data_IF_396098807191
#
_entry.id   IF_396098807191
#
_cell.length_a   1.000
_cell.length_b   1.000
_cell.length_c   1.000
_cell.angle_alpha   90.00
_cell.angle_beta   90.00
_cell.angle_gamma   90.00
#
_symmetry.space_group_name_H-M   'P 1'
#
loop_
_entity.id
_entity.type
_entity.pdbx_description
1 polymer ?
#
# COMPACT_ATOMS: atom_id res chain seq x y z
N UNK A 1 -25.89 6.10 -27.12
CA UNK A 1 -24.45 5.77 -28.07
C UNK A 1 -23.80 4.53 -27.25
N UNK A 2 -23.82 3.52 -28.46
CA UNK A 2 -23.04 1.86 -27.85
C UNK A 2 -21.71 2.56 -28.10
N UNK A 3 -20.75 2.35 -27.39
CA UNK A 3 -19.39 2.59 -27.42
C UNK A 3 -19.27 0.72 -27.81
N UNK A 4 -18.53 1.28 -29.13
CA UNK A 4 -17.72 -0.10 -29.74
C UNK A 4 -17.29 -1.28 -29.02
N UNK A 5 -17.31 -2.30 -29.14
CA UNK A 5 -16.40 -3.64 -28.52
C UNK A 5 -15.00 -2.82 -28.92
N UNK A 6 -14.51 -2.67 -30.04
CA UNK A 6 -13.41 -2.54 -30.56
C UNK A 6 -12.57 -1.55 -29.95
N UNK A 7 -13.30 -0.52 -29.61
CA UNK A 7 -12.67 0.27 -28.30
C UNK A 7 -12.26 0.46 -27.00
N UNK A 8 -13.01 -0.81 -26.16
CA UNK A 8 -12.91 -1.56 -24.69
C UNK A 8 -11.67 -2.12 -24.73
N UNK A 9 -11.46 -2.28 -26.10
CA UNK A 9 -10.11 -3.39 -25.88
C UNK A 9 -8.60 -2.25 -26.08
N UNK A 10 -8.76 -1.54 -26.16
CA UNK A 10 -7.83 -0.35 -26.39
C UNK A 10 -6.98 -0.08 -25.07
N UNK A 11 -7.91 0.20 -23.94
CA UNK A 11 -7.73 0.42 -22.50
C UNK A 11 -7.42 -0.67 -21.33
N UNK A 12 -7.67 -1.50 -21.63
CA UNK A 12 -7.38 -2.71 -20.49
C UNK A 12 -6.04 -3.32 -20.19
N UNK A 13 -4.93 -2.87 -20.05
CA UNK A 13 -3.70 -3.33 -19.25
C UNK A 13 -4.76 -3.90 -17.81
N UNK A 14 -5.35 -5.17 -17.58
CA UNK A 14 -5.64 -5.41 -16.46
C UNK A 14 -4.51 -6.28 -15.19
N UNK A 15 -3.92 -4.51 -14.74
CA UNK A 15 -3.36 -4.91 -13.50
C UNK A 15 -4.26 -5.23 -12.59
N UNK A 16 -5.56 -4.85 -12.56
CA UNK A 16 -6.22 -5.65 -11.52
C UNK A 16 -7.75 -6.10 -11.96
N UNK A 17 -8.31 -6.79 -11.24
CA UNK A 17 -9.85 -7.10 -11.87
C UNK A 17 -10.89 -5.72 -11.46
N UNK A 18 -11.63 -5.61 -12.55
CA UNK A 18 -12.78 -4.33 -11.73
C UNK A 18 -13.59 -4.93 -11.16
N UNK A 19 -13.43 -5.32 -10.18
CA UNK A 19 -14.84 -5.74 -9.48
C UNK A 19 -15.31 -4.83 -8.22
N UNK A 20 -16.16 -4.38 -8.10
CA UNK A 20 -16.79 -3.63 -6.96
C UNK A 20 -16.70 -4.45 -5.63
N UNK A 21 -15.63 -4.03 -4.85
CA UNK A 21 -15.48 -4.92 -3.38
C UNK A 21 -16.28 -4.43 -2.17
N UNK A 22 -17.19 -2.89 -2.80
CA UNK A 22 -18.46 -2.52 -1.96
C UNK A 22 -19.29 -3.63 -1.82
N UNK A 23 -20.13 -4.79 -2.94
CA UNK A 23 -20.81 -5.42 -3.00
C UNK A 23 -20.91 -6.67 -3.23
N UNK A 24 -18.88 -7.05 -3.16
CA UNK A 24 -18.58 -8.36 -3.64
C UNK A 24 -18.84 -8.93 -2.76
N UNK A 25 -19.24 -8.73 -1.15
CA UNK A 25 -20.21 -9.74 -0.43
C UNK A 25 -20.69 -9.06 0.32
N UNK A 26 -22.14 -9.62 1.21
CA UNK A 26 -23.44 -9.11 1.56
C UNK A 26 -22.38 -8.15 3.32
N UNK A 27 -23.28 -7.31 3.75
CA UNK A 27 -23.14 -6.61 5.28
C UNK A 27 -22.78 -7.78 5.94
N UNK A 28 -23.10 -8.74 5.96
CA UNK A 28 -23.56 -10.10 7.09
C UNK A 28 -22.16 -10.55 7.33
N UNK A 29 -21.72 -10.64 5.42
CA UNK A 29 -20.12 -11.37 5.97
C UNK A 29 -19.10 -10.55 6.17
N UNK A 30 -19.41 -9.01 5.71
CA UNK A 30 -18.14 -8.12 6.27
C UNK A 30 -17.75 -8.28 7.96
N UNK A 31 -19.24 -8.30 8.67
CA UNK A 31 -18.76 -8.58 9.79
C UNK A 31 -18.71 -9.99 10.30
N UNK A 32 -18.73 -10.89 9.87
CA UNK A 32 -18.46 -12.17 10.22
C UNK A 32 -16.92 -12.09 10.35
N UNK A 33 -16.78 -11.65 8.92
CA UNK A 33 -14.88 -11.36 8.75
C UNK A 33 -14.39 -10.41 9.68
N UNK A 34 -14.72 -9.87 10.19
CA UNK A 34 -14.39 -8.99 11.51
C UNK A 34 -14.31 -9.58 12.46
N UNK A 35 -15.59 -10.50 12.59
CA UNK A 35 -15.73 -11.33 14.04
C UNK A 35 -14.26 -12.27 13.93
N UNK A 36 -14.39 -12.80 12.94
CA UNK A 36 -13.52 -13.98 12.50
C UNK A 36 -11.66 -14.13 12.89
N UNK A 37 -11.44 -12.93 12.32
CA UNK A 37 -9.88 -12.38 12.94
C UNK A 37 -9.76 -11.88 13.93
N UNK A 38 -10.71 -11.02 15.06
CA UNK A 38 -10.63 -11.19 16.19
C UNK A 38 -10.68 -12.36 17.00
N UNK A 39 -11.40 -13.46 16.60
CA UNK A 39 -11.32 -14.76 17.54
C UNK A 39 -10.08 -15.03 17.38
N UNK A 40 -9.61 -15.01 15.80
CA UNK A 40 -8.50 -15.43 15.64
C UNK A 40 -7.39 -15.22 16.48
N UNK A 41 -7.13 -13.98 16.78
CA UNK A 41 -6.35 -12.70 17.61
C UNK A 41 -5.90 -13.40 18.83
N UNK A 42 -7.31 -13.60 19.69
CA UNK A 42 -7.96 -13.68 21.41
C UNK A 42 -7.27 -15.69 21.40
N UNK A 43 -7.15 -16.21 20.21
CA UNK A 43 -6.97 -17.41 20.65
C UNK A 43 -5.47 -17.65 20.73
N UNK A 44 -4.34 -16.91 19.96
CA UNK A 44 -3.34 -16.79 19.93
C UNK A 44 -2.35 -16.23 21.45
N UNK A 45 -3.08 -15.45 22.05
CA UNK A 45 -2.39 -15.15 23.76
C UNK A 45 -3.43 -14.83 24.72
N UNK A 46 -3.29 -15.54 25.68
CA UNK A 46 -3.94 -14.86 27.05
C UNK A 46 -3.99 -13.87 27.79
N UNK A 47 -2.37 -13.28 27.30
CA UNK A 47 -2.62 -11.45 27.43
C UNK A 47 -3.12 -10.68 26.85
N UNK A 48 -4.09 -10.80 25.97
CA UNK A 48 -4.47 -9.68 24.93
C UNK A 48 -5.81 -9.45 25.71
N UNK A 49 -5.85 -7.97 26.03
CA UNK A 49 -6.75 -7.40 26.46
C UNK A 49 -7.89 -6.64 25.63
N UNK A 50 -7.44 -6.12 24.16
CA UNK A 50 -8.20 -5.77 23.28
C UNK A 50 -7.77 -6.58 21.87
N UNK A 51 -8.76 -6.53 21.23
CA UNK A 51 -8.62 -6.24 19.72
C UNK A 51 -9.68 -5.41 19.14
N UNK A 52 -8.93 -4.68 17.90
CA UNK A 52 -9.59 -3.94 17.17
C UNK A 52 -9.47 -4.12 15.78
N UNK A 53 -10.46 -4.81 15.08
CA UNK A 53 -9.79 -4.81 13.66
C UNK A 53 -11.11 -3.68 12.66
N UNK A 54 -10.77 -3.00 11.82
CA UNK A 54 -11.08 -2.28 10.22
C UNK A 54 -11.21 -2.72 9.34
N UNK A 55 -12.57 -2.47 8.41
CA UNK A 55 -12.24 -2.98 7.08
C UNK A 55 -13.00 -2.10 6.23
N UNK A 56 -12.33 -1.42 5.16
CA UNK A 56 -12.37 -0.61 4.17
C UNK A 56 -12.42 -0.79 2.86
N UNK A 57 -13.19 -0.33 1.87
CA UNK A 57 -13.03 -0.46 0.32
C UNK A 57 -13.84 0.60 0.02
N UNK A 58 -13.52 0.52 -1.34
CA UNK A 58 -13.13 2.14 -1.90
C UNK A 58 -13.50 1.60 -3.61
N UNK A 59 -14.30 2.55 -4.14
CA UNK A 59 -14.49 2.01 -5.79
C UNK A 59 -14.58 2.85 -6.38
N UNK A 60 -13.77 3.65 -7.62
CA UNK A 60 -13.89 4.51 -8.50
C UNK A 60 -13.92 4.16 -9.78
N UNK A 61 -14.69 4.85 -10.33
CA UNK A 61 -14.52 4.84 -11.69
C UNK A 61 -14.54 5.90 -12.60
N UNK A 62 -12.94 6.16 -13.26
CA UNK A 62 -12.22 7.05 -13.59
C UNK A 62 -12.63 7.37 -14.81
N UNK A 63 -12.88 8.69 -15.50
CA UNK A 63 -13.53 8.62 -17.15
C UNK A 63 -12.59 10.38 -16.88
N UNK A 64 -11.32 9.98 -17.63
CA UNK A 64 -10.39 11.13 -18.56
C UNK A 64 -10.58 12.05 -20.09
N UNK A 65 -11.11 13.08 -20.28
CA UNK A 65 -11.21 13.46 -21.51
C UNK A 65 -10.06 14.18 -21.36
N UNK A 66 -9.03 14.15 -22.69
CA UNK A 66 -7.95 14.93 -22.99
C UNK A 66 -8.72 16.29 -23.51
N UNK A 67 -7.78 17.06 -23.67
CA UNK A 67 -7.32 18.53 -24.21
C UNK A 67 -7.49 17.91 -25.88
N UNK A 68 -7.40 16.88 -26.60
CA UNK A 68 -7.24 16.49 -27.58
C UNK A 68 -8.36 15.35 -27.75
N UNK A 69 -9.46 15.36 -27.08
CA UNK A 69 -10.26 14.81 -27.30
C UNK A 69 -10.31 13.04 -27.25
N UNK A 70 -9.11 12.86 -26.46
CA UNK A 70 -8.78 11.12 -26.29
C UNK A 70 -9.69 10.88 -24.97
N UNK A 71 -10.23 9.64 -24.71
CA UNK A 71 -11.22 9.62 -23.54
C UNK A 71 -10.66 8.43 -23.25
N UNK A 72 -10.33 8.35 -22.16
CA UNK A 72 -9.80 7.20 -20.90
C UNK A 72 -10.39 6.96 -19.23
N UNK A 73 -10.66 5.06 -19.45
CA UNK A 73 -11.40 5.08 -18.58
C UNK A 73 -10.81 4.06 -17.74
N UNK A 74 -10.62 4.20 -16.76
CA UNK A 74 -10.33 3.10 -15.51
C UNK A 74 -11.13 2.88 -14.73
N UNK A 75 -10.99 1.78 -13.91
CA UNK A 75 -11.91 1.41 -12.68
C UNK A 75 -11.15 0.70 -11.51
N UNK A 76 -11.44 1.21 -9.93
CA UNK A 76 -10.10 1.50 -9.21
C UNK A 76 -10.44 0.80 -8.19
N UNK A 77 -11.19 -0.95 -7.63
CA UNK A 77 -10.93 -1.64 -6.53
C UNK A 77 -10.04 -1.01 -5.58
N UNK A 78 -10.49 -1.01 -4.34
CA UNK A 78 -9.16 -0.66 -3.19
C UNK A 78 -9.85 -1.20 -1.91
N UNK A 79 -9.35 -2.54 -1.56
CA UNK A 79 -9.83 -2.82 -0.35
C UNK A 79 -8.87 -2.31 0.74
N UNK A 80 -8.35 -2.64 2.37
CA UNK A 80 -7.77 -2.69 3.10
C UNK A 80 -8.60 -3.40 4.57
N UNK A 81 -7.86 -4.10 5.24
CA UNK A 81 -8.31 -4.75 6.57
C UNK A 81 -6.75 -4.41 7.22
N UNK A 82 -7.54 -3.94 8.62
CA UNK A 82 -6.52 -3.93 9.41
C UNK A 82 -6.74 -4.41 10.89
N UNK A 83 -5.89 -5.07 11.60
CA UNK A 83 -5.75 -5.03 13.19
C UNK A 83 -4.87 -4.52 13.85
N UNK A 84 -5.45 -4.02 15.12
CA UNK A 84 -4.49 -4.01 16.34
C UNK A 84 -5.05 -4.26 17.99
N UNK A 85 -4.08 -5.17 18.18
CA UNK A 85 -4.07 -5.85 19.55
C UNK A 85 -3.50 -5.10 20.45
N UNK A 86 -3.93 -5.34 21.65
CA UNK A 86 -3.22 -4.69 23.00
C UNK A 86 -3.21 -5.95 23.76
N UNK A 87 -2.39 -6.42 24.42
CA UNK A 87 -1.63 -7.04 25.18
C UNK A 87 -1.32 -6.61 27.09
N UNK A 88 -1.51 -7.26 27.94
CA UNK A 88 -1.12 -6.56 29.19
C UNK A 88 -0.63 -8.05 29.85
N UNK A 89 0.79 -7.93 30.69
CA UNK A 89 1.01 -8.66 31.34
C UNK A 89 2.11 -7.77 32.56
N UNK A 90 2.01 -8.00 33.85
CA UNK A 90 2.55 -7.52 35.20
C UNK A 90 2.19 -5.75 34.96
N UNK A 91 1.05 -5.17 34.46
CA UNK A 91 0.74 -3.69 34.69
C UNK A 91 1.41 -3.24 33.62
N UNK A 92 2.25 -3.70 32.70
CA UNK A 92 2.36 -3.21 31.25
C UNK A 92 1.89 -3.84 30.04
N UNK A 93 1.46 -2.74 29.42
CA UNK A 93 0.27 -2.62 27.99
C UNK A 93 1.29 -2.31 26.79
N UNK A 94 1.36 -3.07 25.69
CA UNK A 94 1.76 -2.98 24.89
C UNK A 94 1.20 -3.58 23.30
N UNK A 95 1.37 -2.47 22.45
CA UNK A 95 0.12 -3.01 21.21
C UNK A 95 1.13 -3.57 20.26
N UNK A 96 0.51 -4.12 19.07
CA UNK A 96 0.78 -4.58 18.21
C UNK A 96 -0.47 -4.18 17.00
N UNK A 97 -0.01 -4.31 15.71
CA UNK A 97 -0.69 -3.68 14.34
C UNK A 97 -0.11 -4.65 13.49
N UNK A 98 -1.39 -4.91 12.18
CA UNK A 98 -0.95 -5.43 11.34
C UNK A 98 -2.14 -4.79 10.38
N UNK A 99 -2.21 -5.21 8.90
CA UNK A 99 -3.38 -5.57 7.78
C UNK A 99 -2.48 -4.84 6.55
N UNK A 100 -3.46 -5.24 5.84
CA UNK A 100 -2.80 -5.19 4.36
C UNK A 100 -3.97 -4.84 3.20
N UNK A 101 -4.11 -5.19 2.18
CA UNK A 101 -4.91 -5.13 1.15
C UNK A 101 -3.96 -4.98 0.07
N UNK A 102 -5.39 -4.38 -0.87
CA UNK A 102 -4.84 -4.31 -2.49
C UNK A 102 -6.02 -3.96 -3.17
N UNK A 103 -5.83 -3.64 -4.62
CA UNK A 103 -6.85 -3.69 -5.46
C UNK A 103 -7.54 -5.08 -5.88
N UNK A 104 -8.16 -5.48 -5.41
CA UNK A 104 -8.90 -6.79 -5.13
C UNK A 104 -10.62 -6.08 -4.47
N UNK A 105 -11.15 -7.44 -4.86
CA UNK A 105 -12.21 -7.94 -4.38
C UNK A 105 -12.23 -8.09 -2.79
N UNK A 106 -13.34 -8.19 -1.72
CA UNK A 106 -13.28 -8.96 -0.51
C UNK A 106 -12.76 -10.47 -0.55
N UNK A 107 -13.06 -11.05 -0.93
CA UNK A 107 -12.64 -12.76 -1.10
C UNK A 107 -11.65 -12.84 -0.96
N UNK A 108 -10.06 -11.82 -1.03
CA UNK A 108 -9.17 -11.65 -0.97
C UNK A 108 -8.33 -12.36 0.15
N UNK A 109 -9.94 -11.80 1.39
CA UNK A 109 -9.18 -11.46 2.94
C UNK A 109 -9.69 -12.78 3.22
N UNK A 110 -8.71 -14.32 2.90
CA UNK A 110 -8.68 -15.70 3.49
C UNK A 110 -8.75 -15.86 4.60
N UNK A 111 -8.67 -17.33 5.49
CA UNK A 111 -8.49 -17.73 6.36
C UNK A 111 -7.07 -17.67 6.31
N UNK A 112 -6.33 -17.71 5.72
CA UNK A 112 -4.58 -17.63 5.61
C UNK A 112 -4.44 -16.31 6.18
N UNK A 113 -4.92 -15.53 5.20
CA UNK A 113 -3.95 -13.82 4.97
C UNK A 113 -5.18 -13.24 6.58
N UNK A 114 -6.12 -13.48 7.14
CA UNK A 114 -6.75 -13.82 8.22
C UNK A 114 -6.21 -13.78 9.47
N UNK A 115 -5.37 -14.87 9.57
CA UNK A 115 -4.82 -15.29 10.24
C UNK A 115 -3.21 -14.99 10.37
N UNK A 116 -2.05 -14.43 9.18
CA UNK A 116 -1.22 -13.88 9.15
C UNK A 116 -0.76 -12.26 9.93
N UNK A 117 -2.24 -11.85 9.79
CA UNK A 117 -2.23 -10.56 10.23
C UNK A 117 -2.68 -10.52 11.38
N UNK A 118 -3.53 -11.53 12.12
CA UNK A 118 -3.81 -11.68 13.79
C UNK A 118 -2.27 -11.86 13.80
N UNK A 119 -1.21 -12.98 13.49
CA UNK A 119 -0.35 -13.42 14.16
C UNK A 119 0.86 -12.43 14.20
N UNK A 120 0.68 -11.52 12.79
CA UNK A 120 1.69 -10.71 13.13
C UNK A 120 1.47 -9.32 14.15
N UNK A 121 -0.08 -9.21 14.14
CA UNK A 121 -0.41 -7.96 15.11
C UNK A 121 0.03 -8.46 16.84
N UNK A 122 -0.09 -9.99 16.85
CA UNK A 122 -0.16 -10.62 18.03
C UNK A 122 1.49 -10.56 18.37
N UNK A 123 2.19 -10.88 17.45
CA UNK A 123 3.78 -11.38 17.88
C UNK A 123 4.76 -9.76 17.78
N UNK A 124 4.01 -8.69 17.21
CA UNK A 124 4.62 -7.56 17.92
C UNK A 124 4.18 -7.08 18.74
N UNK A 125 2.86 -7.16 19.45
CA UNK A 125 2.79 -6.66 20.77
C UNK A 125 3.58 -7.28 21.86
N UNK A 126 3.72 -8.78 21.74
CA UNK A 126 4.14 -9.65 22.51
C UNK A 126 5.61 -9.64 23.21
N UNK A 127 6.43 -9.07 21.96
CA UNK A 127 7.78 -9.00 21.36
C UNK A 127 7.88 -7.28 22.20
N UNK A 128 7.00 -6.79 22.03
CA UNK A 128 6.99 -4.56 22.41
C UNK A 128 7.06 -5.11 24.18
N UNK A 129 6.17 -6.29 24.54
CA UNK A 129 5.99 -6.49 26.16
C UNK A 129 8.02 -6.77 26.61
N UNK A 130 8.57 -7.60 26.14
CA UNK A 130 10.19 -7.79 26.52
C UNK A 130 11.07 -6.72 25.95
N UNK A 131 10.50 -5.80 24.96
CA UNK A 131 11.20 -4.42 24.60
C UNK A 131 11.99 -3.97 25.40
N UNK A 132 13.58 -3.11 24.93
CA UNK A 132 14.25 -2.13 25.93
C UNK A 132 13.69 -1.07 25.00
N UNK A 133 14.05 0.62 25.86
CA UNK A 133 14.33 1.59 24.66
C UNK A 133 15.43 1.29 24.29
N UNK A 134 15.59 1.56 22.93
CA UNK A 134 16.53 1.82 21.65
C UNK A 134 17.41 2.96 22.03
N UNK A 135 18.59 2.45 21.50
CA UNK A 135 19.36 3.32 22.59
C UNK A 135 19.43 4.81 21.64
N UNK A 136 19.62 5.82 22.29
CA UNK A 136 19.97 7.37 21.47
C UNK A 136 21.04 7.55 21.11
N UNK A 137 21.35 8.14 19.60
CA UNK A 137 22.44 8.93 19.14
C UNK A 137 22.55 8.35 17.38
N UNK A 138 23.96 9.00 16.94
CA UNK A 138 24.40 8.36 15.77
C UNK A 138 25.13 7.23 15.86
N UNK A 139 24.43 6.51 14.62
CA UNK A 139 24.75 4.97 14.64
C UNK A 139 24.46 4.31 13.54
N UNK A 140 25.39 3.69 12.70
CA UNK A 140 24.93 2.83 11.47
C UNK A 140 23.40 1.98 11.19
N UNK A 141 22.72 2.07 10.75
CA UNK A 141 21.89 1.31 10.73
C UNK A 141 21.41 0.46 9.34
N UNK A 142 20.60 -0.73 9.22
CA UNK A 142 20.54 -1.26 8.13
C UNK A 142 18.77 -1.44 8.35
N UNK A 143 18.41 -0.84 6.79
CA UNK A 143 17.09 -0.85 6.60
C UNK A 143 16.82 -1.93 5.63
N UNK A 144 15.71 -2.60 6.22
CA UNK A 144 15.39 -4.00 5.48
C UNK A 144 14.61 -3.65 4.66
N UNK A 145 13.52 -4.41 3.69
CA UNK A 145 12.53 -4.26 3.05
C UNK A 145 11.05 -4.26 3.61
N UNK A 146 10.18 -3.54 3.06
CA UNK A 146 8.78 -3.35 3.33
C UNK A 146 8.41 -1.92 4.03
N UNK A 147 8.50 -1.63 5.26
CA UNK A 147 8.19 -0.19 5.94
C UNK A 147 9.21 0.66 6.16
N UNK A 148 10.58 0.30 5.76
CA UNK A 148 11.51 1.79 5.81
C UNK A 148 11.59 1.69 4.15
N UNK A 149 10.17 1.20 3.18
CA UNK A 149 10.33 1.80 1.53
C UNK A 149 9.65 2.92 1.92
N UNK A 150 8.96 3.36 2.93
CA UNK A 150 8.41 4.88 3.35
C UNK A 150 8.93 6.12 3.51
N UNK A 151 10.19 5.55 4.20
CA UNK A 151 11.47 6.56 4.43
C UNK A 151 12.00 7.15 3.06
N UNK A 152 12.31 5.84 2.34
CA UNK A 152 12.35 6.24 0.85
C UNK A 152 11.79 7.65 -0.10
N UNK A 153 10.11 6.76 0.25
CA UNK A 153 9.05 7.66 -0.43
C UNK A 153 9.11 8.82 0.06
N UNK A 154 8.91 9.05 1.33
CA UNK A 154 9.43 10.79 2.02
C UNK A 154 10.63 11.48 1.24
N UNK A 155 12.13 10.72 1.97
CA UNK A 155 13.18 11.35 1.44
C UNK A 155 13.56 11.60 0.42
N UNK A 156 12.98 10.68 -1.19
CA UNK A 156 13.42 10.90 -2.30
C UNK A 156 12.23 11.11 -2.87
N UNK A 157 10.54 10.00 -3.09
CA UNK A 157 9.63 10.44 -3.82
C UNK A 157 9.16 11.31 -4.00
N UNK A 158 8.93 12.15 -2.86
CA UNK A 158 8.31 13.91 -3.30
C UNK A 158 9.45 14.65 -3.48
N UNK A 159 10.82 14.65 -3.30
CA UNK A 159 11.36 15.41 -3.92
C UNK A 159 11.88 14.70 -5.70
N UNK A 160 11.15 13.74 -6.22
CA UNK A 160 11.58 13.36 -7.56
C UNK A 160 9.70 14.09 -8.04
N UNK A 161 9.07 14.39 -7.47
CA UNK A 161 7.40 14.95 -8.68
C UNK A 161 7.74 15.82 -9.63
N UNK A 162 7.64 15.81 -10.60
CA UNK A 162 7.95 16.93 -11.54
C UNK A 162 7.36 17.92 -11.57
N UNK A 163 5.97 18.01 -10.72
CA UNK A 163 5.71 19.69 -10.94
C UNK A 163 6.95 20.56 -9.63
N UNK A 164 7.50 19.80 -8.76
CA UNK A 164 8.69 20.67 -7.72
C UNK A 164 9.93 20.90 -8.83
N UNK A 165 10.20 19.59 -9.12
CA UNK A 165 11.14 19.58 -10.37
C UNK A 165 11.02 20.87 -11.25
N UNK A 166 10.12 20.85 -12.32
CA UNK A 166 9.69 21.87 -13.46
C UNK A 166 10.05 23.52 -12.60
N UNK A 167 9.02 23.64 -10.87
CA UNK A 167 9.24 25.04 -10.51
C UNK A 167 10.61 25.49 -10.13
N UNK A 168 11.82 24.36 -10.01
CA UNK A 168 12.71 24.58 -9.25
C UNK A 168 13.06 24.41 -7.68
N UNK A 169 11.85 23.83 -7.14
CA UNK A 169 12.09 23.58 -5.96
C UNK A 169 12.14 22.85 -4.70
N UNK A 170 12.58 21.53 -5.62
CA UNK A 170 12.87 20.37 -5.17
C UNK A 170 14.47 20.87 -5.50
N UNK A 171 15.18 19.66 -4.17
CA UNK A 171 16.69 19.72 -3.99
C UNK A 171 16.81 18.94 -5.41
N UNK A 172 16.15 18.26 -6.66
CA UNK A 172 17.27 17.37 -7.22
C UNK A 172 16.64 17.68 -8.55
N UNK A 173 16.10 19.43 -8.84
CA UNK A 173 15.83 20.11 -9.89
C UNK A 173 17.66 20.13 -10.47
N UNK A 174 17.46 20.52 -11.70
CA UNK A 174 18.17 20.40 -13.01
C UNK A 174 19.55 19.48 -12.69
N UNK A 175 19.41 18.21 -11.57
CA UNK A 175 20.17 17.56 -11.72
C UNK A 175 20.33 15.98 -11.97
N UNK A 176 19.79 15.98 -13.53
CA UNK A 176 19.47 14.70 -14.48
C UNK A 176 20.78 14.74 -14.63
N UNK A 177 21.16 13.49 -14.52
CA UNK A 177 22.94 12.68 -15.29
C UNK A 177 23.70 12.79 -14.20
N UNK A 178 23.76 13.47 -12.95
CA UNK A 178 24.41 13.86 -11.64
C UNK A 178 24.04 12.90 -10.86
N UNK A 179 25.11 12.72 -10.23
CA UNK A 179 25.57 11.63 -8.78
C UNK A 179 24.36 12.46 -8.00
N UNK A 180 23.82 11.51 -6.81
CA UNK A 180 22.69 12.22 -5.87
C UNK A 180 22.18 11.23 -4.94
N UNK A 181 23.47 9.81 -4.73
CA UNK A 181 23.33 8.62 -4.27
C UNK A 181 24.65 8.04 -4.13
N UNK A 182 24.56 6.99 -3.49
CA UNK A 182 25.64 6.02 -3.50
C UNK A 182 25.66 4.83 -5.07
N UNK A 183 27.09 4.53 -5.31
CA UNK A 183 26.88 3.91 -6.92
C UNK A 183 25.52 2.39 -6.93
N UNK A 184 25.45 1.56 -5.60
CA UNK A 184 24.77 0.65 -5.06
C UNK A 184 23.40 1.35 -5.34
N UNK A 185 22.97 2.42 -5.19
CA UNK A 185 21.51 2.79 -4.90
C UNK A 185 20.45 3.10 -6.21
N UNK A 186 20.02 2.29 -6.51
CA UNK A 186 18.91 1.93 -7.81
C UNK A 186 17.66 2.34 -7.21
N UNK A 187 16.60 3.04 -7.88
CA UNK A 187 15.31 3.91 -7.32
C UNK A 187 14.76 3.60 -8.71
N UNK A 188 13.25 2.68 -8.42
CA UNK A 188 12.29 2.61 -9.36
C UNK A 188 10.62 2.73 -8.85
N UNK A 189 10.49 3.80 -9.63
CA UNK A 189 8.91 3.71 -9.33
C UNK A 189 8.40 3.11 -10.44
N UNK A 190 7.06 1.90 -10.03
CA UNK A 190 6.54 1.15 -10.88
C UNK A 190 5.66 1.00 -10.42
N UNK A 191 4.33 1.64 -11.39
CA UNK A 191 2.89 1.98 -11.43
C UNK A 191 2.23 0.21 -11.56
N UNK A 192 2.88 -0.39 -12.64
CA UNK A 192 3.15 -1.81 -13.33
C UNK A 192 2.57 -2.96 -12.25
N UNK A 193 3.01 -3.53 -11.37
CA UNK A 193 2.55 -4.26 -10.21
C UNK A 193 1.01 -4.78 -9.99
N UNK A 194 0.91 -6.18 -10.26
CA UNK A 194 -0.16 -6.50 -10.60
C UNK A 194 -0.89 -6.12 -8.61
N UNK A 195 -2.17 -5.48 -8.51
CA UNK A 195 -2.92 -5.89 -7.39
C UNK A 195 -2.26 -4.61 -6.33
N UNK A 196 -1.34 -4.19 -6.83
CA UNK A 196 -0.62 -3.48 -5.66
C UNK A 196 -1.62 -2.04 -5.40
N UNK A 197 -1.32 -1.18 -4.11
CA UNK A 197 -2.31 -0.36 -3.80
C UNK A 197 -2.07 0.96 -4.93
N UNK A 198 -0.52 1.07 -4.79
CA UNK A 198 0.12 1.99 -5.69
C UNK A 198 -0.10 2.01 -7.52
N UNK A 199 -0.71 0.81 -8.14
CA UNK A 199 -0.19 0.49 -9.20
C UNK A 199 -2.25 1.29 -9.83
N UNK A 200 -1.33 1.45 -11.05
CA UNK A 200 -2.75 2.07 -12.14
C UNK A 200 -2.93 1.68 -13.34
N UNK A 201 -3.97 1.27 -13.84
CA UNK A 201 -3.91 1.29 -15.42
C UNK A 201 -3.43 2.35 -16.18
N UNK A 202 -4.11 3.64 -15.54
CA UNK A 202 -3.45 4.95 -16.34
C UNK A 202 -3.26 5.93 -15.02
N UNK A 203 -2.51 6.76 -14.92
CA UNK A 203 -2.97 7.97 -14.34
C UNK A 203 -3.83 9.26 -14.12
N UNK A 204 -3.92 9.94 -13.24
CA UNK A 204 -4.63 10.85 -13.55
C UNK A 204 -5.00 12.27 -14.73
N UNK A 205 -3.70 12.19 -15.59
CA UNK A 205 -4.02 12.95 -16.68
C UNK A 205 -4.29 11.97 -18.04
N UNK A 206 -4.49 10.71 -17.77
CA UNK A 206 -4.74 9.50 -18.87
C UNK A 206 -3.89 8.85 -19.33
N UNK A 207 -2.65 9.08 -18.76
CA UNK A 207 -1.40 8.26 -18.96
C UNK A 207 -0.97 6.79 -18.92
N UNK A 208 -0.89 5.96 -19.76
CA UNK A 208 -0.43 4.61 -19.28
C UNK A 208 0.72 4.64 -18.27
N UNK A 209 0.65 3.72 -16.94
CA UNK A 209 1.63 3.70 -15.87
C UNK A 209 2.45 2.54 -16.47
N UNK A 210 3.87 3.39 -15.98
CA UNK A 210 5.11 2.03 -16.46
C UNK A 210 5.76 2.15 -15.36
N UNK A 211 7.02 1.47 -15.53
CA UNK A 211 7.73 1.07 -14.84
C UNK A 211 9.19 2.15 -15.32
N UNK A 212 9.70 3.05 -14.28
CA UNK A 212 10.20 4.30 -14.27
C UNK A 212 11.64 4.07 -13.74
N UNK A 213 12.69 3.77 -13.87
CA UNK A 213 14.26 4.11 -13.11
C UNK A 213 14.33 5.74 -13.26
N UNK A 214 14.24 5.82 -12.29
CA UNK A 214 14.56 7.37 -11.21
C UNK A 214 15.63 7.87 -10.78
N UNK A 215 16.37 7.31 -10.28
CA UNK A 215 18.01 7.18 -9.93
C UNK A 215 18.79 5.60 -10.34
N UNK A 216 19.88 5.56 -11.18
CA UNK A 216 20.22 4.30 -11.42
C UNK A 216 21.75 4.47 -10.88
N UNK A 217 22.10 3.64 -10.57
CA UNK A 217 23.75 3.00 -10.06
C UNK A 217 24.22 4.52 -9.23
N UNK A 218 23.29 5.07 -8.39
CA UNK A 218 23.27 6.79 -7.81
C UNK A 218 23.27 7.64 -8.71
N UNK A 219 23.30 7.71 -9.87
CA UNK A 219 22.64 8.49 -10.98
C UNK A 219 21.55 9.16 -11.00
N UNK A 220 20.64 10.13 -11.00
CA UNK A 220 19.59 11.05 -11.37
C UNK A 220 19.51 10.36 -12.81
#
# INVERSE_FOLDING_TARGET
HTISRRQRQMCIRDRYSPINPIDSIESAEKIILLEKIESIAKKLNPHIVKVSASLASQFDVILIKTFTGELVEDIRPLVRLSISVIVEKNQRREQGSAGGGGRYALDYFTDEVLHEYASTAVNQAIVNLDAMPAPAGSMTVVLGSGWPGILLHEAIGHGLEGDFNRKGTSAFSGKIGTKVASPEVTVVDDGTIPNRRGSLNVDDEGNTTSRTTLIENGKL
#
